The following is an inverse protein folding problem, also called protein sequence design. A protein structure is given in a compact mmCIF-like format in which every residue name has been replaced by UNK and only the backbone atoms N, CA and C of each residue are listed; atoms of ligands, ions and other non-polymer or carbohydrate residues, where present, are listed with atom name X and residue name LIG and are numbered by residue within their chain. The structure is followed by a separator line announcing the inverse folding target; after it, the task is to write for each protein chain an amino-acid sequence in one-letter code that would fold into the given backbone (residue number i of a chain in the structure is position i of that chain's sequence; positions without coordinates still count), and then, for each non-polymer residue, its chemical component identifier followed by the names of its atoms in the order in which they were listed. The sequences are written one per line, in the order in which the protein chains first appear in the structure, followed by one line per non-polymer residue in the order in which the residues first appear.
data_IF_758765549119
#
_entry.id   IF_758765549119
#
_cell.length_a   1.000
_cell.length_b   1.000
_cell.length_c   1.000
_cell.angle_alpha   90.00
_cell.angle_beta   90.00
_cell.angle_gamma   90.00
#
_symmetry.space_group_name_H-M   'P 1'
#
loop_
_entity.id
_entity.type
_entity.pdbx_description
1 polymer ?
#
# COMPACT_ATOMS: atom_id res chain seq x y z
N UNK A 1 20.83 -9.88 14.37
CA UNK A 1 20.05 -9.23 13.13
C UNK A 1 19.34 -8.19 13.89
N UNK A 2 19.08 -7.46 13.86
CA UNK A 2 18.05 -6.52 14.20
C UNK A 2 16.88 -6.58 13.27
N UNK A 3 16.04 -6.93 14.34
CA UNK A 3 14.05 -7.15 13.18
C UNK A 3 14.06 -5.65 13.02
N UNK A 4 14.23 -5.46 11.71
CA UNK A 4 13.25 -3.80 11.38
C UNK A 4 12.25 -4.44 11.03
N UNK A 5 11.58 -4.23 11.90
CA UNK A 5 10.07 -4.36 12.02
C UNK A 5 9.46 -3.05 10.45
N UNK A 6 8.46 -3.42 9.91
CA UNK A 6 7.74 -2.59 9.36
C UNK A 6 7.57 -1.31 9.49
N UNK A 7 8.39 -0.53 8.92
CA UNK A 7 8.89 1.04 9.45
C UNK A 7 7.88 1.74 9.39
N UNK A 8 6.77 1.92 10.51
CA UNK A 8 5.45 2.26 10.81
C UNK A 8 5.09 3.97 10.25
N UNK A 9 6.28 4.72 10.18
CA UNK A 9 6.11 5.93 9.54
C UNK A 9 5.91 5.63 7.99
N UNK A 10 5.89 4.70 6.94
CA UNK A 10 5.83 4.53 5.58
C UNK A 10 4.36 3.49 5.56
N UNK A 11 3.58 4.32 5.65
CA UNK A 11 2.64 3.72 4.83
C UNK A 11 1.66 5.00 4.67
N UNK A 12 0.24 4.07 3.71
CA UNK A 12 -1.02 5.25 3.37
C UNK A 12 -2.12 4.53 3.25
N UNK A 13 -3.18 5.44 3.48
CA UNK A 13 -4.81 4.51 3.44
C UNK A 13 -5.09 5.03 2.10
N UNK A 14 -4.92 3.54 1.33
CA UNK A 14 -5.45 3.60 0.27
C UNK A 14 -7.03 3.51 -0.34
N UNK A 15 -7.34 4.75 -0.31
CA UNK A 15 -8.90 4.91 -1.30
C UNK A 15 -9.28 4.16 -2.25
N UNK A 16 -10.10 3.14 -2.44
CA UNK A 16 -11.01 2.66 -3.23
C UNK A 16 -12.20 4.08 -3.55
N UNK A 17 -11.31 4.60 -5.21
CA UNK A 17 -12.64 5.69 -5.61
C UNK A 17 -13.14 5.23 -6.81
N UNK A 18 -14.08 6.06 -6.88
CA UNK A 18 -14.77 6.06 -8.08
C UNK A 18 -14.36 6.89 -9.58
N UNK A 19 -14.52 8.13 -9.34
CA UNK A 19 -13.71 9.28 -9.64
C UNK A 19 -12.13 9.53 -9.34
N UNK A 20 -11.03 9.72 -9.88
CA UNK A 20 -9.99 9.48 -8.98
C UNK A 20 -9.68 11.33 -9.59
N UNK A 21 -9.92 11.93 -10.11
CA UNK A 21 -10.16 13.30 -10.94
C UNK A 21 -10.87 14.21 -9.85
N UNK A 22 -12.19 14.10 -9.73
CA UNK A 22 -13.31 14.46 -8.53
C UNK A 22 -12.34 14.58 -6.95
N UNK A 23 -11.86 13.01 -6.55
CA UNK A 23 -11.34 12.86 -5.48
C UNK A 23 -10.09 13.11 -5.10
N UNK A 24 -9.62 13.75 -6.07
CA UNK A 24 -8.18 14.14 -5.80
C UNK A 24 -8.52 15.87 -6.11
N UNK A 25 -9.22 16.53 -6.21
CA UNK A 25 -9.37 18.13 -6.33
C UNK A 25 -10.36 18.19 -5.17
N UNK A 26 -11.19 17.32 -4.05
CA UNK A 26 -11.81 17.49 -3.04
C UNK A 26 -10.52 17.37 -1.99
N UNK A 27 -9.43 15.81 -2.20
CA UNK A 27 -8.00 15.95 -0.75
C UNK A 27 -7.30 17.65 -1.70
N UNK A 28 -6.98 17.67 -2.30
CA UNK A 28 -6.37 19.16 -2.61
C UNK A 28 -7.30 20.41 -1.54
N UNK A 29 -8.72 20.60 -1.12
CA UNK A 29 -9.26 21.26 -0.69
C UNK A 29 -8.57 21.36 0.92
N UNK A 30 -8.49 19.97 0.99
CA UNK A 30 -8.13 19.81 2.77
C UNK A 30 -6.34 19.72 2.66
N UNK A 31 -5.95 20.53 1.82
CA UNK A 31 -4.58 20.46 1.88
C UNK A 31 -3.57 19.82 1.50
N UNK A 32 -3.79 18.60 0.87
CA UNK A 32 -3.36 17.43 0.57
C UNK A 32 -2.81 17.89 -1.29
N UNK A 33 -1.21 17.67 -1.16
CA UNK A 33 -0.62 17.50 -2.45
C UNK A 33 -0.04 16.25 -2.87
N UNK A 34 0.17 15.87 -4.74
CA UNK A 34 0.19 15.04 -5.07
C UNK A 34 1.85 14.55 -4.72
N UNK A 35 2.67 13.23 -4.35
CA UNK A 35 3.51 13.00 -4.08
C UNK A 35 4.38 13.00 -5.33
N UNK A 36 5.49 13.73 -6.03
CA UNK A 36 5.89 13.62 -6.57
C UNK A 36 7.16 12.31 -7.05
N UNK A 37 7.28 11.90 -8.38
CA UNK A 37 7.87 10.75 -8.71
C UNK A 37 6.51 9.49 -8.30
N UNK A 38 5.43 9.94 -8.23
CA UNK A 38 4.14 9.04 -7.89
C UNK A 38 3.00 9.06 -9.04
N UNK A 39 2.41 7.91 -9.25
CA UNK A 39 1.38 7.80 -10.27
C UNK A 39 1.78 8.47 -11.72
N UNK A 40 1.13 7.95 -12.44
CA UNK A 40 0.21 9.30 -13.31
C UNK A 40 -1.47 8.88 -13.27
N UNK A 41 -1.71 9.76 -12.57
CA UNK A 41 -3.26 9.93 -12.43
C UNK A 41 -4.15 9.08 -13.75
N UNK A 42 -2.82 9.02 -14.86
CA UNK A 42 -3.56 8.51 -15.97
C UNK A 42 -3.95 6.69 -15.70
N UNK A 43 -2.80 6.30 -15.00
CA UNK A 43 -2.83 5.21 -14.52
C UNK A 43 -3.61 5.00 -13.65
N UNK A 44 -4.89 5.63 -13.13
CA UNK A 44 -6.19 5.66 -12.17
C UNK A 44 -5.77 5.39 -11.07
N UNK A 45 -4.14 5.88 -10.87
CA UNK A 45 -3.29 5.95 -9.13
C UNK A 45 -2.76 7.42 -9.16
N UNK A 46 -2.65 7.60 -8.24
CA UNK A 46 -2.05 8.82 -7.25
C UNK A 46 -1.84 9.01 -5.55
N UNK A 47 -0.89 8.81 -5.58
CA UNK A 47 -0.32 9.32 -4.13
C UNK A 47 -0.36 10.45 -3.81
N UNK A 48 -0.79 11.10 -2.77
CA UNK A 48 -1.15 12.46 -1.85
C UNK A 48 -0.43 12.55 -0.27
N UNK A 49 -0.41 13.56 -0.28
CA UNK A 49 0.12 13.66 1.18
C UNK A 49 0.03 15.25 1.59
N UNK A 50 -0.34 15.07 3.33
CA UNK A 50 -0.29 16.56 4.10
C UNK A 50 0.39 16.45 5.29
N UNK A 51 1.64 16.89 5.40
CA UNK A 51 2.18 16.76 6.35
C UNK A 51 2.84 15.32 6.63
N UNK A 52 2.01 14.56 7.74
CA UNK A 52 2.62 13.21 7.99
C UNK A 52 1.66 12.44 7.49
N UNK A 53 0.66 12.77 6.94
CA UNK A 53 -0.55 11.85 6.57
C UNK A 53 -0.33 11.66 4.79
N UNK A 54 -0.30 10.72 4.99
CA UNK A 54 -0.37 9.93 3.18
C UNK A 54 -1.73 9.12 2.55
N UNK A 55 -2.61 9.46 1.96
CA UNK A 55 -3.53 8.95 1.45
C UNK A 55 -3.14 8.28 -0.17
N UNK A 56 -3.61 6.96 -0.63
CA UNK A 56 -3.36 6.72 -2.01
C UNK A 56 -5.23 7.15 -2.67
N UNK A 57 -5.07 7.53 -4.05
CA UNK A 57 -6.39 7.51 -4.42
C UNK A 57 -6.58 6.48 -5.84
N UNK A 58 -7.17 5.35 -5.69
CA UNK A 58 -6.91 4.29 -6.69
C UNK A 58 -8.61 4.01 -7.27
N UNK A 59 -8.89 4.09 -8.63
CA UNK A 59 -10.01 3.96 -8.87
C UNK A 59 -9.57 2.45 -10.13
N UNK A 60 -10.76 1.67 -9.27
CA UNK A 60 -11.32 0.48 -10.03
C UNK A 60 -9.96 -0.91 -9.72
N UNK A 61 -9.23 -0.48 -8.69
CA UNK A 61 -8.15 -1.71 -8.25
C UNK A 61 -8.46 -2.09 -6.77
N UNK A 62 -9.17 -1.84 -5.86
CA UNK A 62 -9.70 -2.18 -5.37
C UNK A 62 -10.67 -2.12 -4.78
N UNK A 63 -12.10 -2.64 -4.46
CA UNK A 63 -13.20 -2.80 -4.18
C UNK A 63 -13.61 -2.26 -2.81
N UNK A 64 -13.04 -2.13 -1.49
CA UNK A 64 -13.05 -1.27 -0.54
C UNK A 64 -11.76 -0.33 -0.13
N UNK A 65 -11.25 0.42 0.82
CA UNK A 65 -10.17 1.18 1.17
C UNK A 65 -9.31 -0.04 1.97
N UNK A 66 -8.05 0.23 2.02
CA UNK A 66 -7.11 -0.76 2.49
C UNK A 66 -6.38 0.51 3.26
N UNK A 67 -5.34 -0.17 4.22
CA UNK A 67 -4.10 0.09 4.74
C UNK A 67 -3.04 -0.45 3.85
N UNK A 68 -1.84 0.89 3.42
CA UNK A 68 -0.66 0.29 2.37
C UNK A 68 0.11 0.55 3.42
N UNK A 69 0.99 -0.72 3.55
CA UNK A 69 2.44 -0.75 4.43
C UNK A 69 3.47 -0.23 2.96
N UNK A 70 4.56 0.32 2.74
CA UNK A 70 5.64 0.52 2.08
C UNK A 70 6.80 0.12 2.72
N UNK A 71 7.05 -1.20 2.80
CA UNK A 71 8.48 -1.80 3.22
C UNK A 71 9.28 -1.71 2.04
N UNK A 72 10.42 -1.45 2.76
CA UNK A 72 11.84 -1.54 1.54
C UNK A 72 12.11 -3.34 1.50
N UNK A 73 11.79 -4.15 2.30
CA UNK A 73 11.92 -5.46 2.02
C UNK A 73 10.36 -6.13 2.51
N UNK A 74 9.90 -6.64 1.43
CA UNK A 74 8.33 -6.83 2.12
C UNK A 74 8.63 -8.36 1.83
N UNK A 75 9.54 -9.26 1.48
CA UNK A 75 9.94 -10.67 1.49
C UNK A 75 10.07 -10.88 3.02
N UNK A 76 11.42 -10.42 3.69
CA UNK A 76 10.99 -10.16 5.13
C UNK A 76 10.00 -10.63 5.86
N UNK A 77 9.39 -9.49 5.47
CA UNK A 77 7.75 -9.81 6.57
C UNK A 77 7.26 -10.32 5.72
N UNK A 78 6.81 -11.06 4.99
CA UNK A 78 6.09 -11.93 3.96
C UNK A 78 6.38 -12.72 5.09
N UNK A 79 8.19 -13.74 4.62
CA UNK A 79 8.35 -14.84 5.19
C UNK A 79 7.79 -15.13 6.81
N UNK A 80 7.96 -13.77 7.94
CA UNK A 80 7.43 -13.64 9.17
C UNK A 80 6.59 -13.99 9.46
N UNK A 81 5.17 -13.58 8.20
CA UNK A 81 4.05 -13.91 8.61
C UNK A 81 3.69 -15.23 8.03
N UNK A 82 4.49 -15.52 6.94
CA UNK A 82 3.85 -16.98 6.66
C UNK A 82 3.66 -17.92 7.37
N UNK A 83 4.77 -18.21 8.01
CA UNK A 83 4.59 -19.23 9.28
C UNK A 83 3.57 -19.13 10.44
N UNK A 84 2.56 -18.35 10.19
CA UNK A 84 1.91 -17.34 11.37
C UNK A 84 0.27 -18.44 10.92
N UNK A 85 0.05 -18.78 11.78
CA UNK A 85 -1.80 -19.42 11.14
C UNK A 85 -2.62 -18.86 11.42
N UNK A 86 -2.34 -17.71 12.51
CA UNK A 86 -3.46 -16.59 12.12
C UNK A 86 -3.33 -15.64 11.60
N UNK A 87 -2.44 -15.53 10.48
CA UNK A 87 -2.43 -14.36 9.27
C UNK A 87 -3.13 -15.27 8.02
N UNK A 88 -4.01 -14.17 7.55
CA UNK A 88 -5.03 -14.76 6.40
C UNK A 88 -4.46 -14.20 5.47
N UNK A 89 -3.57 -15.02 4.26
CA UNK A 89 -3.11 -14.65 3.46
C UNK A 89 -4.15 -14.34 2.31
N UNK A 90 -4.89 -12.87 1.38
CA UNK A 90 -5.77 -12.80 0.47
C UNK A 90 -5.02 -13.16 -0.56
N UNK A 91 -3.47 -12.37 -1.12
CA UNK A 91 -2.90 -12.08 -2.49
C UNK A 91 -1.81 -12.56 -2.11
N UNK A 92 -0.96 -12.65 -3.17
CA UNK A 92 0.39 -12.77 -2.70
C UNK A 92 1.04 -12.75 -4.93
N UNK A 93 2.20 -11.63 -4.72
CA UNK A 93 2.83 -11.69 -6.03
C UNK A 93 3.05 -12.78 -6.61
N UNK A 94 3.42 -13.06 -7.86
CA UNK A 94 4.59 -14.21 -8.31
C UNK A 94 5.61 -13.61 -7.94
N UNK A 95 6.31 -12.32 -7.79
CA UNK A 95 7.52 -11.81 -8.14
C UNK A 95 8.47 -12.07 -6.49
N UNK A 96 7.46 -12.67 -5.19
CA UNK A 96 7.80 -12.52 -4.11
C UNK A 96 8.72 -13.94 -3.85
N UNK A 97 9.02 -14.73 -4.98
CA UNK A 97 9.80 -15.96 -5.20
C UNK A 97 11.23 -15.23 -6.29
N UNK A 98 11.40 -13.80 -6.21
CA UNK A 98 12.38 -13.50 -6.92
C UNK A 98 13.02 -12.71 -5.84
N UNK A 99 14.42 -12.93 -6.19
CA UNK A 99 15.44 -12.38 -4.99
C UNK A 99 15.66 -10.67 -4.94
N UNK A 100 15.34 -10.22 -5.58
CA UNK A 100 15.28 -8.89 -5.96
C UNK A 100 13.99 -8.03 -6.51
N UNK A 101 13.41 -6.93 -6.54
CA UNK A 101 12.27 -6.00 -7.39
C UNK A 101 11.13 -5.88 -6.67
N UNK A 102 10.49 -5.03 -7.35
CA UNK A 102 8.91 -5.05 -6.51
C UNK A 102 8.42 -6.20 -6.38
N UNK A 103 7.38 -6.18 -5.06
CA UNK A 103 6.80 -7.08 -4.88
C UNK A 103 5.66 -7.00 -3.72
N UNK A 104 4.58 -7.35 -3.86
CA UNK A 104 3.65 -7.02 -3.38
C UNK A 104 2.59 -8.62 -1.92
N UNK A 105 2.31 -8.55 -1.04
CA UNK A 105 1.29 -9.14 -0.86
C UNK A 105 0.10 -8.45 -0.08
N UNK A 106 -1.04 -9.54 -0.02
CA UNK A 106 -2.25 -8.82 0.97
C UNK A 106 -2.76 -9.46 1.70
N UNK A 107 -2.89 -8.87 3.57
CA UNK A 107 -3.33 -9.97 4.54
C UNK A 107 -4.53 -9.37 5.05
N UNK A 108 -5.74 -10.53 5.37
CA UNK A 108 -7.05 -9.68 6.46
C UNK A 108 -6.22 -9.88 7.86
N UNK A 109 -6.89 -9.25 8.88
CA UNK A 109 -6.87 -8.98 10.02
C UNK A 109 -7.53 -9.55 10.65
N UNK A 110 -8.21 -9.75 12.26
CA UNK A 110 -9.11 -10.59 12.57
C UNK A 110 -10.42 -9.62 12.46
N UNK A 111 -10.95 -8.44 12.18
CA UNK A 111 -11.70 -8.07 11.97
C UNK A 111 -12.33 -7.50 10.55
N UNK A 112 -11.24 -7.87 9.62
CA UNK A 112 -11.20 -8.29 8.28
C UNK A 112 -11.21 -7.14 7.36
N UNK A 113 -10.28 -6.28 7.83
CA UNK A 113 -9.37 -4.82 7.28
C UNK A 113 -8.27 -5.68 5.86
N UNK A 114 -8.26 -5.19 5.24
CA UNK A 114 -7.47 -5.53 4.14
C UNK A 114 -5.85 -4.70 4.39
N UNK A 115 -5.02 -5.40 4.80
CA UNK A 115 -3.21 -4.71 4.82
C UNK A 115 -2.46 -5.23 3.64
N UNK A 116 -1.99 -4.26 2.54
CA UNK A 116 -0.61 -4.48 1.63
C UNK A 116 -0.13 -4.53 1.86
N UNK A 117 0.84 -5.16 1.72
CA UNK A 117 2.43 -4.87 1.92
C UNK A 117 3.11 -4.61 0.32
N UNK A 118 3.39 -3.60 0.02
CA UNK A 118 4.13 -3.03 -0.98
C UNK A 118 5.26 -2.32 -1.32
N UNK A 119 6.55 -2.80 -1.90
CA UNK A 119 7.46 -2.90 -2.04
C UNK A 119 7.81 -2.30 -3.76
N UNK A 120 8.32 -1.17 -3.60
CA UNK A 120 8.60 -0.68 -4.92
C UNK A 120 10.01 -0.64 -5.77
N UNK A 121 11.41 -0.65 -4.68
CA UNK A 121 12.53 -0.66 -4.89
C UNK A 121 12.80 -1.96 -5.79
N UNK A 122 13.94 -1.47 -6.39
CA UNK A 122 14.71 -2.52 -7.12
C UNK A 122 15.71 -4.18 -6.18
#
# INVERSE_FOLDING_TARGET
MSTESVNPNNHSLSLAVKDIHASKAFYEKLGFTPVEGTGPIEHNWIIMENGHSKIGLFQGMFDENIITFNPTDARSEYKKLKDDDQVKFLMESESLQEEKGPCHFCIEDPDGNQILFDQHNE
#
